data_IF_240651778853
#
_entry.id   IF_240651778853
#
_cell.length_a   1.000
_cell.length_b   1.000
_cell.length_c   1.000
_cell.angle_alpha   90.00
_cell.angle_beta   90.00
_cell.angle_gamma   90.00
#
_symmetry.space_group_name_H-M   'P 1'
#
loop_
_entity.id
_entity.type
_entity.pdbx_description
1 polymer ?
#
# COMPACT_ATOMS: atom_id res chain seq x y z
N UNK A 1 22.35 7.90 9.53
CA UNK A 1 22.43 8.99 8.18
C UNK A 1 21.49 10.27 9.73
N UNK A 2 21.65 11.35 8.91
CA UNK A 2 20.66 12.32 9.58
C UNK A 2 20.11 13.23 8.32
N UNK A 3 19.43 13.74 8.62
CA UNK A 3 18.37 14.75 7.48
C UNK A 3 17.18 14.23 6.85
N UNK A 4 17.35 14.88 5.76
CA UNK A 4 16.04 14.12 4.84
C UNK A 4 16.33 13.50 3.88
N UNK A 5 15.72 12.21 4.15
CA UNK A 5 15.78 11.10 3.26
C UNK A 5 14.46 10.37 2.97
N UNK A 6 14.49 9.08 1.61
CA UNK A 6 13.55 8.29 1.95
C UNK A 6 13.35 6.77 2.85
N UNK A 7 12.61 6.27 3.25
CA UNK A 7 12.36 4.94 3.87
C UNK A 7 11.73 4.63 2.86
N UNK A 8 12.56 2.80 2.44
CA UNK A 8 12.18 1.74 2.06
C UNK A 8 12.28 0.42 2.48
N UNK A 9 11.13 -0.15 2.71
CA UNK A 9 11.44 -1.45 3.06
C UNK A 9 10.06 -2.84 2.62
N UNK A 10 10.82 -3.99 3.60
CA UNK A 10 10.03 -5.14 2.74
C UNK A 10 9.46 -4.94 1.08
N UNK A 11 8.08 -4.82 0.99
CA UNK A 11 7.08 -5.15 -0.33
C UNK A 11 6.61 -3.67 -0.27
N UNK A 12 6.88 -2.75 0.72
CA UNK A 12 6.67 -1.44 0.65
C UNK A 12 4.92 -1.46 1.09
N UNK A 13 4.43 -2.12 1.49
CA UNK A 13 3.44 -1.99 1.86
C UNK A 13 3.21 -1.53 3.28
N UNK A 14 3.77 -1.06 4.10
CA UNK A 14 3.71 -0.18 5.52
C UNK A 14 4.64 0.74 5.01
N UNK A 15 6.01 0.84 4.88
CA UNK A 15 6.50 2.17 4.28
C UNK A 15 6.92 2.02 2.93
N UNK A 16 7.22 2.90 2.04
CA UNK A 16 6.94 3.71 1.00
C UNK A 16 7.88 4.62 0.61
N UNK A 17 9.03 4.80 -0.45
CA UNK A 17 9.03 6.62 -0.75
C UNK A 17 7.94 7.40 -2.00
N UNK A 18 6.41 6.00 -2.09
CA UNK A 18 6.06 6.38 -3.07
C UNK A 18 6.41 6.69 -4.16
N UNK A 19 7.23 5.96 -4.91
CA UNK A 19 7.63 6.61 -6.29
C UNK A 19 6.51 6.66 -7.43
N UNK A 20 5.26 6.55 -7.36
CA UNK A 20 4.16 6.64 -8.21
C UNK A 20 4.14 8.23 -7.87
N UNK A 21 3.92 8.64 -6.69
CA UNK A 21 3.54 10.35 -6.69
C UNK A 21 4.78 11.04 -7.22
N UNK A 22 3.96 12.68 -7.65
CA UNK A 22 4.91 13.35 -8.46
C UNK A 22 5.71 14.14 -7.50
N UNK A 23 5.46 13.89 -5.98
CA UNK A 23 6.56 14.04 -5.25
C UNK A 23 7.01 12.62 -4.01
N UNK A 24 8.30 12.51 -4.20
CA UNK A 24 8.52 11.01 -3.32
C UNK A 24 8.05 11.59 -1.72
N UNK A 25 7.40 10.58 -1.11
CA UNK A 25 7.25 10.81 0.57
C UNK A 25 8.71 10.39 0.74
N UNK A 26 8.92 11.71 2.19
CA UNK A 26 10.37 11.45 2.30
C UNK A 26 9.79 11.87 4.14
N UNK A 27 10.91 11.92 4.35
CA UNK A 27 11.46 11.73 6.10
C UNK A 27 12.31 12.56 6.51
N UNK A 28 12.40 13.71 8.15
CA UNK A 28 13.69 14.23 8.30
C UNK A 28 13.91 13.90 9.34
N UNK A 29 15.15 13.51 9.98
CA UNK A 29 15.59 12.66 10.95
C UNK A 29 17.10 11.88 10.72
N UNK A 30 16.94 11.25 12.24
CA UNK A 30 18.25 10.13 12.16
C UNK A 30 17.26 8.52 12.06
N UNK A 31 18.27 8.32 11.47
CA UNK A 31 18.42 6.67 11.00
C UNK A 31 20.12 6.41 11.01
N UNK A 32 20.01 4.61 11.97
CA UNK A 32 21.02 4.17 12.22
C UNK A 32 20.57 2.70 11.47
N UNK A 33 22.11 2.06 11.08
CA UNK A 33 21.63 1.08 10.17
C UNK A 33 22.89 0.11 10.04
N UNK A 34 22.73 -1.53 10.30
CA UNK A 34 23.29 -2.42 10.48
C UNK A 34 23.27 -3.37 9.05
N UNK A 35 24.15 -3.64 8.28
CA UNK A 35 24.23 -4.39 7.34
C UNK A 35 25.54 -5.63 7.50
N UNK A 36 24.90 -7.25 7.09
CA UNK A 36 26.06 -8.08 7.35
C UNK A 36 25.73 -9.08 6.22
N UNK A 37 25.81 -10.73 5.96
CA UNK A 37 25.56 -10.98 5.12
C UNK A 37 24.07 -11.91 4.99
N UNK A 38 23.85 -11.87 6.43
CA UNK A 38 22.62 -12.43 6.72
C UNK A 38 21.21 -11.42 7.53
N UNK A 39 22.07 -10.29 7.59
CA UNK A 39 21.14 -9.57 8.52
C UNK A 39 21.11 -7.71 8.13
N UNK A 40 20.42 -7.35 7.58
CA UNK A 40 19.89 -5.46 7.64
C UNK A 40 19.03 -5.40 8.80
N UNK A 41 19.63 -4.60 9.88
CA UNK A 41 18.71 -3.81 10.26
C UNK A 41 18.87 -2.40 10.94
N UNK A 42 17.83 -1.68 10.35
CA UNK A 42 17.53 -0.32 10.58
C UNK A 42 16.59 0.05 11.74
N UNK A 43 17.12 0.86 12.40
CA UNK A 43 16.19 2.18 13.86
C UNK A 43 16.25 3.67 13.33
N UNK A 44 15.16 4.34 13.14
CA UNK A 44 14.83 5.80 12.59
C UNK A 44 13.83 6.66 13.88
N UNK A 45 14.13 7.79 13.86
CA UNK A 45 13.48 8.13 14.55
C UNK A 45 13.15 9.72 13.34
N UNK A 46 12.08 9.96 12.92
CA UNK A 46 11.99 10.72 11.68
C UNK A 46 10.64 11.31 11.90
N UNK A 47 10.61 12.32 11.05
CA UNK A 47 9.06 13.14 11.08
C UNK A 47 8.81 13.38 9.49
N UNK A 48 7.46 12.78 8.92
CA UNK A 48 7.35 13.21 7.83
C UNK A 48 7.34 14.31 7.06
N UNK A 49 7.51 14.56 5.97
CA UNK A 49 7.42 16.44 5.48
C UNK A 49 6.42 16.36 4.48
N UNK A 50 6.14 15.57 3.83
CA UNK A 50 5.47 15.26 2.61
C UNK A 50 4.31 14.61 2.72
N UNK A 51 2.84 14.86 2.88
CA UNK A 51 1.89 13.95 2.71
C UNK A 51 1.75 14.19 1.33
N UNK A 52 1.17 13.32 0.39
CA UNK A 52 1.16 13.18 -1.21
C UNK A 52 -0.31 13.78 -1.53
N UNK A 53 -1.19 14.40 -0.76
CA UNK A 53 -2.80 14.65 -0.84
C UNK A 53 -2.46 16.44 0.11
N UNK A 54 -1.24 16.35 0.42
CA UNK A 54 -0.86 18.40 0.99
C UNK A 54 -1.22 19.26 -0.19
N UNK A 55 -1.45 20.01 -0.02
CA UNK A 55 -1.73 21.07 -0.70
C UNK A 55 -0.45 21.79 -1.33
N UNK A 56 0.19 21.46 -2.67
CA UNK A 56 0.96 22.12 -3.31
C UNK A 56 1.81 23.62 -2.53
N UNK A 57 2.65 23.60 -1.84
CA UNK A 57 3.46 25.23 -1.32
C UNK A 57 3.88 25.64 -2.17
N UNK A 58 4.30 25.93 -3.24
CA UNK A 58 5.05 26.65 -4.46
C UNK A 58 5.95 27.93 -3.94
N UNK A 59 5.81 28.24 -3.24
CA UNK A 59 6.89 29.42 -2.52
C UNK A 59 7.29 29.25 -1.37
N UNK A 60 7.08 28.07 -0.51
CA UNK A 60 7.47 27.89 0.91
C UNK A 60 8.79 26.44 1.17
N UNK A 61 9.55 26.94 1.60
CA UNK A 61 10.57 25.36 1.88
C UNK A 61 9.52 24.58 2.51
N UNK A 62 9.90 23.48 2.14
CA UNK A 62 8.93 22.59 2.80
C UNK A 62 9.92 21.91 4.14
N UNK A 63 9.02 22.10 5.37
CA UNK A 63 9.38 21.68 6.83
C UNK A 63 8.54 20.46 7.11
N UNK A 64 9.24 19.57 7.74
CA UNK A 64 8.55 18.23 8.81
C UNK A 64 7.39 18.48 9.23
N UNK A 65 6.41 17.56 9.35
CA UNK A 65 5.13 17.76 10.20
C UNK A 65 5.14 17.72 11.55
N UNK A 66 5.26 18.95 12.27
CA UNK A 66 5.67 18.75 13.82
C UNK A 66 4.87 18.01 14.54
N UNK A 67 3.55 17.79 14.40
CA UNK A 67 2.66 17.08 14.69
C UNK A 67 2.78 15.40 14.72
N UNK A 68 3.44 14.92 13.69
CA UNK A 68 3.53 13.77 13.61
C UNK A 68 5.41 13.47 13.87
N UNK A 69 5.18 12.21 14.83
CA UNK A 69 6.79 11.38 14.73
C UNK A 69 6.16 9.65 14.50
N UNK A 70 7.16 9.06 13.59
CA UNK A 70 7.73 8.17 13.04
C UNK A 70 8.94 7.76 13.88
N UNK A 71 9.03 6.32 14.37
CA UNK A 71 9.89 5.71 14.51
C UNK A 71 10.08 3.78 14.49
N UNK A 72 10.69 3.44 14.33
CA UNK A 72 10.89 2.12 14.23
C UNK A 72 12.17 1.56 14.04
N UNK A 73 11.85 -0.03 14.54
CA UNK A 73 13.56 -0.88 14.18
C UNK A 73 12.82 -1.92 13.15
N UNK A 74 13.14 -2.07 12.20
CA UNK A 74 13.12 -2.64 11.01
C UNK A 74 13.81 -3.87 10.16
N UNK A 75 14.17 -4.81 10.80
CA UNK A 75 14.75 -6.07 10.33
C UNK A 75 14.56 -7.15 9.06
N UNK A 76 15.33 -7.09 8.55
CA UNK A 76 15.52 -8.25 7.31
C UNK A 76 16.20 -9.13 7.43
N UNK A 77 16.24 -10.24 7.58
CA UNK A 77 17.09 -11.50 7.72
C UNK A 77 17.13 -12.64 5.98
N UNK A 78 18.11 -12.55 5.87
CA UNK A 78 18.26 -13.08 4.50
C UNK A 78 19.48 -13.89 3.72
N UNK A 79 19.60 -14.88 5.37
CA UNK A 79 20.49 -15.77 5.65
C UNK A 79 19.91 -17.22 4.66
N UNK A 80 18.72 -17.21 4.06
CA UNK A 80 18.32 -18.22 3.38
C UNK A 80 18.16 -18.05 1.77
N UNK A 81 18.94 -18.68 1.04
CA UNK A 81 18.77 -18.45 -0.49
C UNK A 81 17.31 -18.46 -0.88
N UNK A 82 17.56 -16.84 -1.57
CA UNK A 82 16.28 -16.75 -2.69
C UNK A 82 15.04 -16.48 -1.68
N UNK A 83 14.89 -16.06 -0.38
CA UNK A 83 14.08 -15.76 0.64
C UNK A 83 14.39 -14.84 1.68
N UNK A 84 13.32 -13.81 2.25
CA UNK A 84 13.61 -12.61 3.36
C UNK A 84 12.18 -13.29 4.25
N UNK A 85 13.06 -13.06 5.55
CA UNK A 85 12.14 -13.06 6.71
C UNK A 85 12.47 -11.25 7.34
N UNK A 86 11.22 -10.68 7.24
CA UNK A 86 11.42 -9.54 7.77
C UNK A 86 10.70 -9.29 9.52
N UNK A 87 11.17 -8.27 10.70
CA UNK A 87 10.15 -8.37 11.30
C UNK A 87 10.85 -6.91 11.63
N UNK A 88 9.44 -6.28 12.32
CA UNK A 88 9.40 -4.83 12.08
C UNK A 88 8.27 -4.24 13.41
N UNK A 89 8.80 -3.39 14.26
CA UNK A 89 7.67 -2.55 15.53
C UNK A 89 8.33 -0.64 14.65
N UNK A 90 6.89 -0.56 14.11
CA UNK A 90 7.05 0.68 14.02
C UNK A 90 5.77 1.29 15.36
N UNK A 91 6.28 3.14 15.38
CA UNK A 91 5.71 3.77 16.36
C UNK A 91 5.14 5.13 15.47
N UNK A 92 3.98 5.59 15.03
CA UNK A 92 3.32 6.57 14.61
C UNK A 92 2.40 7.20 15.81
N UNK A 93 3.34 8.10 15.86
CA UNK A 93 2.34 9.46 16.71
C UNK A 93 1.56 10.80 16.11
N UNK A 94 0.43 10.90 15.68
CA UNK A 94 -0.28 12.15 15.73
C UNK A 94 -0.57 13.10 16.29
N UNK A 95 -0.28 14.11 16.87
CA UNK A 95 -1.08 15.08 17.59
C UNK A 95 -2.08 16.31 17.15
N UNK A 96 -2.30 15.97 15.75
CA UNK A 96 -2.74 17.27 15.12
C UNK A 96 -4.92 16.64 14.81
N UNK A 97 -5.09 17.31 15.67
CA UNK A 97 -6.64 16.69 16.23
C UNK A 97 -7.57 17.19 14.95
N UNK A 98 -7.83 16.29 13.84
CA UNK A 98 -8.32 16.85 12.94
C UNK A 98 -9.27 15.34 12.50
N UNK A 99 -10.84 15.93 11.90
CA UNK A 99 -11.55 14.63 12.54
C UNK A 99 -11.65 13.59 11.14
N UNK A 100 -10.68 13.79 9.87
CA UNK A 100 -10.76 13.13 8.99
C UNK A 100 -9.11 12.07 8.88
N UNK A 101 -8.11 12.30 10.04
CA UNK A 101 -6.87 11.45 10.36
C UNK A 101 -7.09 10.81 11.58
N UNK A 102 -5.80 9.91 11.75
CA UNK A 102 -5.81 9.22 13.14
C UNK A 102 -5.49 10.13 13.96
N UNK A 103 -5.53 10.53 15.20
CA UNK A 103 -5.27 11.49 16.37
C UNK A 103 -4.65 10.58 17.47
N UNK A 104 -3.04 10.40 17.45
CA UNK A 104 -2.89 9.55 18.46
C UNK A 104 -2.02 8.52 18.71
N UNK A 105 -1.45 8.09 19.21
CA UNK A 105 -0.25 7.12 19.45
C UNK A 105 -0.49 5.46 18.86
N UNK A 106 0.13 4.97 17.83
CA UNK A 106 -0.39 3.50 17.10
C UNK A 106 0.86 3.08 16.90
N UNK A 107 1.48 1.72 17.70
CA UNK A 107 2.61 1.00 17.19
C UNK A 107 1.79 -0.51 16.35
N UNK A 108 2.94 -0.16 15.92
CA UNK A 108 2.56 -1.61 14.91
C UNK A 108 3.40 -3.00 14.75
N UNK A 109 3.30 -4.40 14.96
CA UNK A 109 4.03 -4.91 14.91
C UNK A 109 3.97 -5.82 14.16
N UNK A 110 4.98 -6.24 13.32
CA UNK A 110 4.46 -7.09 12.00
C UNK A 110 5.61 -7.73 12.15
N UNK A 111 5.39 -9.07 10.37
CA UNK A 111 6.58 -10.15 9.94
C UNK A 111 5.75 -10.03 8.82
N UNK A 112 6.82 -10.21 7.78
CA UNK A 112 7.06 -10.73 6.72
C UNK A 112 7.85 -11.99 6.09
N UNK A 113 7.25 -12.62 4.87
CA UNK A 113 8.08 -13.70 4.64
C UNK A 113 8.09 -13.57 2.69
N UNK A 114 8.66 -13.45 2.44
CA UNK A 114 8.89 -13.43 0.74
C UNK A 114 9.91 -14.34 0.43
N UNK A 115 9.96 -14.83 -0.86
CA UNK A 115 10.96 -15.65 -1.87
C UNK A 115 10.58 -16.25 -2.76
N UNK A 116 11.59 -16.78 -3.95
CA UNK A 116 10.94 -17.53 -4.66
C UNK A 116 11.79 -18.92 -4.83
N UNK A 117 11.36 -19.77 -5.69
CA UNK A 117 11.74 -21.10 -5.39
C UNK A 117 11.19 -21.74 -7.34
N UNK A 118 12.57 -22.04 -7.84
CA UNK A 118 12.57 -22.35 -9.05
C UNK A 118 11.74 -23.66 -8.93
N UNK A 119 11.54 -24.65 -9.59
CA UNK A 119 10.87 -25.69 -9.83
C UNK A 119 10.74 -26.45 -11.14
N UNK A 120 11.65 -27.64 -11.08
CA UNK A 120 11.77 -27.72 -12.31
C UNK A 120 10.01 -29.17 -12.95
N UNK A 121 9.94 -29.05 -14.26
CA UNK A 121 8.88 -30.16 -14.25
C UNK A 121 9.72 -31.22 -14.83
N UNK A 122 9.47 -31.70 -14.81
CA UNK A 122 9.73 -33.64 -15.64
C UNK A 122 8.97 -33.48 -16.80
N UNK A 123 7.53 -32.77 -16.92
CA UNK A 123 7.19 -33.33 -18.09
C UNK A 123 6.40 -31.67 -19.19
N UNK A 124 7.25 -30.37 -18.30
CA UNK A 124 6.84 -29.23 -18.91
C UNK A 124 7.50 -28.31 -18.89
N UNK A 125 6.89 -26.93 -18.76
CA UNK A 125 7.97 -26.14 -19.42
C UNK A 125 8.67 -25.83 -17.24
N UNK A 126 9.69 -25.13 -17.28
CA UNK A 126 10.34 -24.56 -15.72
C UNK A 126 9.20 -23.60 -15.40
N UNK A 127 9.07 -23.11 -14.46
CA UNK A 127 8.55 -22.17 -13.50
C UNK A 127 8.74 -22.05 -12.03
N UNK A 128 9.00 -20.71 -11.53
CA UNK A 128 9.24 -20.16 -10.31
C UNK A 128 8.26 -19.77 -9.52
N UNK A 129 8.05 -20.46 -8.58
CA UNK A 129 7.27 -19.99 -7.50
C UNK A 129 7.25 -19.13 -6.64
N UNK A 130 5.96 -18.31 -6.47
CA UNK A 130 6.93 -16.46 -5.95
C UNK A 130 5.90 -16.61 -4.71
N UNK A 131 6.29 -15.88 -3.35
CA UNK A 131 5.39 -15.71 -2.27
C UNK A 131 5.61 -14.32 -1.61
N UNK A 132 4.67 -13.87 -1.13
CA UNK A 132 5.13 -12.76 -0.29
C UNK A 132 3.73 -12.53 1.00
N UNK A 133 4.50 -13.01 1.64
CA UNK A 133 3.17 -13.04 3.07
C UNK A 133 3.44 -12.08 4.19
N UNK A 134 2.53 -11.00 4.36
CA UNK A 134 3.40 -10.09 5.37
C UNK A 134 1.70 -10.29 6.84
N UNK A 135 2.17 -9.46 8.08
CA UNK A 135 1.15 -9.44 8.56
C UNK A 135 1.09 -8.72 9.92
N UNK A 136 0.51 -7.62 10.10
CA UNK A 136 0.81 -6.98 11.30
C UNK A 136 -0.27 -6.49 12.44
N UNK A 137 -0.04 -6.55 13.84
CA UNK A 137 -0.80 -6.16 14.77
C UNK A 137 -0.45 -4.46 15.00
N UNK A 138 -1.73 -3.55 15.30
CA UNK A 138 -1.61 -2.65 15.54
C UNK A 138 -2.80 -2.38 16.87
N UNK A 139 -1.57 -1.41 17.77
CA UNK A 139 -2.15 -1.40 18.95
C UNK A 139 -1.88 0.03 19.18
N UNK A 140 -2.63 0.68 20.44
CA UNK A 140 -2.19 1.98 21.24
C UNK A 140 -3.65 2.73 21.50
N UNK A 141 -3.85 4.18 21.26
CA UNK A 141 -4.84 4.99 21.39
C UNK A 141 -4.96 5.94 20.75
N UNK A 142 -6.47 6.21 20.15
CA UNK A 142 -6.29 7.97 19.63
C UNK A 142 -7.60 8.72 20.40
N UNK A 143 -6.79 9.58 20.98
CA UNK A 143 -6.78 11.07 21.34
C UNK A 143 -7.69 11.88 20.88
N UNK A 144 -9.12 11.75 20.49
CA UNK A 144 -9.64 12.95 19.73
C UNK A 144 -10.30 14.11 20.35
N UNK A 145 -9.69 14.82 20.54
CA UNK A 145 -10.63 16.35 20.87
C UNK A 145 -12.54 16.00 20.69
N UNK A 146 -12.67 15.77 19.91
CA UNK A 146 -14.52 16.24 19.93
C UNK A 146 -15.09 14.60 20.06
N UNK A 147 -14.41 13.61 20.25
CA UNK A 147 -14.67 12.19 20.35
C UNK A 147 -14.29 11.81 21.78
N UNK A 148 -14.58 10.49 21.72
CA UNK A 148 -14.03 9.59 23.05
C UNK A 148 -12.61 9.53 22.74
N UNK A 149 -12.00 9.20 23.45
CA UNK A 149 -10.64 8.41 23.53
C UNK A 149 -10.80 7.40 23.47
N UNK A 150 -10.11 6.12 22.09
CA UNK A 150 -10.03 5.38 21.81
C UNK A 150 -9.22 4.21 21.77
N UNK A 151 -9.23 3.12 22.21
CA UNK A 151 -8.31 2.28 22.35
C UNK A 151 -8.05 1.23 20.66
N UNK A 152 -6.87 1.09 20.18
CA UNK A 152 -6.42 0.74 19.35
C UNK A 152 -6.67 -0.83 19.44
N UNK A 153 -7.39 -1.28 18.35
CA UNK A 153 -6.84 -2.86 17.56
C UNK A 153 -6.79 -3.47 17.00
N UNK A 154 -6.00 -2.98 15.82
CA UNK A 154 -6.37 -3.13 14.31
C UNK A 154 -5.10 -4.16 13.87
N UNK A 155 -5.36 -4.25 12.64
CA UNK A 155 -4.01 -5.38 12.01
C UNK A 155 -4.76 -5.20 10.73
N UNK A 156 -3.74 -6.29 9.80
CA UNK A 156 -4.00 -6.50 8.46
C UNK A 156 -3.19 -7.50 8.20
N UNK A 157 -3.33 -8.68 7.01
CA UNK A 157 -2.75 -9.49 6.51
C UNK A 157 -2.67 -9.35 4.68
N UNK A 158 -1.54 -9.30 4.15
CA UNK A 158 -1.82 -9.90 2.56
C UNK A 158 -0.69 -11.27 2.50
N UNK A 159 -1.24 -11.42 1.35
CA UNK A 159 -0.70 -12.55 1.07
C UNK A 159 -0.50 -12.61 -0.71
N UNK A 160 0.26 -12.45 -1.01
CA UNK A 160 0.68 -12.25 -2.72
C UNK A 160 1.50 -13.78 -2.92
N UNK A 161 1.22 -14.78 -4.58
CA UNK A 161 1.76 -15.75 -4.54
C UNK A 161 1.66 -16.02 -5.91
N UNK A 162 2.23 -16.63 -6.69
CA UNK A 162 2.19 -16.53 -8.45
C UNK A 162 2.95 -17.55 -8.77
N UNK A 163 2.61 -17.70 -10.39
CA UNK A 163 4.01 -19.23 -10.94
C UNK A 163 4.34 -17.81 -12.43
N UNK A 164 5.84 -18.12 -12.38
CA UNK A 164 6.56 -17.13 -13.42
C UNK A 164 6.82 -18.29 -14.16
N UNK A 165 6.37 -18.65 -15.78
CA UNK A 165 6.99 -19.71 -16.68
C UNK A 165 8.06 -19.06 -17.51
N UNK A 166 8.84 -19.73 -17.17
CA UNK A 166 10.78 -19.18 -17.67
C UNK A 166 10.62 -19.75 -19.07
N UNK A 167 10.30 -20.70 -19.70
CA UNK A 167 10.67 -21.13 -21.17
C UNK A 167 9.28 -21.33 -21.74
N UNK A 168 8.20 -20.44 -21.28
CA UNK A 168 7.12 -20.21 -22.83
C UNK A 168 7.80 -18.91 -23.33
N UNK A 169 7.07 -18.59 -24.37
CA UNK A 169 6.80 -17.34 -24.92
C UNK A 169 6.36 -15.99 -24.77
N UNK A 170 7.12 -15.06 -24.26
CA UNK A 170 6.64 -13.99 -23.19
C UNK A 170 7.04 -14.23 -21.84
N UNK A 171 7.23 -15.46 -21.57
CA UNK A 171 7.76 -15.77 -20.06
C UNK A 171 6.73 -15.09 -19.18
N UNK A 172 4.91 -15.39 -19.19
CA UNK A 172 3.97 -14.61 -18.24
C UNK A 172 4.27 -15.47 -16.93
N UNK A 173 3.64 -14.27 -16.01
CA UNK A 173 3.33 -14.23 -14.71
C UNK A 173 2.02 -13.91 -14.25
N UNK A 174 1.86 -14.84 -13.51
CA UNK A 174 0.61 -15.23 -13.14
C UNK A 174 0.57 -14.60 -11.37
N UNK A 175 0.29 -14.15 -10.84
CA UNK A 175 -0.02 -13.50 -9.70
C UNK A 175 -1.21 -13.29 -8.52
N UNK A 176 -1.49 -14.26 -7.52
CA UNK A 176 -2.47 -13.58 -7.17
C UNK A 176 -2.36 -12.16 -5.89
N UNK A 177 -3.11 -11.22 -5.54
CA UNK A 177 -2.87 -10.46 -4.36
C UNK A 177 -4.25 -11.21 -3.01
N UNK A 178 -3.46 -11.16 -2.40
CA UNK A 178 -4.78 -10.34 -1.47
C UNK A 178 -4.51 -9.87 -0.08
N UNK A 179 -5.03 -8.85 -0.26
CA UNK A 179 -5.39 -7.77 1.34
C UNK A 179 -6.54 -8.02 1.97
N UNK A 180 -6.44 -7.97 3.73
CA UNK A 180 -7.51 -7.82 4.47
C UNK A 180 -6.68 -6.91 5.54
N UNK A 181 -7.26 -5.62 5.29
CA UNK A 181 -6.85 -4.30 6.82
C UNK A 181 -8.06 -4.41 7.34
N UNK A 182 -8.22 -4.76 9.01
CA UNK A 182 -9.27 -4.73 9.91
C UNK A 182 -10.39 -3.25 9.42
N UNK A 183 -11.38 -3.45 10.04
CA UNK A 183 -11.99 -1.89 9.83
C UNK A 183 -13.11 -1.78 11.49
N UNK A 184 -13.62 -0.72 11.31
CA UNK A 184 -14.51 -0.89 12.77
C UNK A 184 -15.70 -1.39 12.74
N UNK A 185 -16.35 -1.98 13.55
CA UNK A 185 -17.49 -2.77 13.60
C UNK A 185 -18.82 -1.82 14.44
N UNK A 186 -18.27 -1.16 15.27
CA UNK A 186 -18.87 0.26 16.29
C UNK A 186 -17.93 1.55 15.94
N UNK A 187 -18.24 2.13 15.20
CA UNK A 187 -17.06 3.29 14.88
C UNK A 187 -17.58 4.34 15.90
N UNK A 188 -16.26 4.55 16.94
CA UNK A 188 -17.44 6.26 17.82
C UNK A 188 -17.29 5.70 19.37
N UNK A 189 -17.52 3.92 19.22
CA UNK A 189 -17.74 3.37 20.74
C UNK A 189 -16.54 2.90 21.31
N UNK A 190 -15.87 3.91 21.79
CA UNK A 190 -14.25 3.44 22.72
C UNK A 190 -13.52 2.74 22.57
N UNK A 191 -13.32 1.78 20.97
CA UNK A 191 -12.16 1.42 20.44
C UNK A 191 -11.96 1.74 19.01
N UNK A 192 -11.23 1.56 18.36
CA UNK A 192 -10.82 1.48 16.76
C UNK A 192 -9.93 0.51 16.74
N UNK A 193 -11.06 -0.36 15.83
CA UNK A 193 -10.39 -1.62 14.77
C UNK A 193 -9.85 -1.31 13.62
N UNK A 194 -10.04 -0.10 13.33
CA UNK A 194 -9.84 -0.08 11.71
C UNK A 194 -7.90 0.19 11.67
N UNK A 195 -7.40 -0.29 10.62
CA UNK A 195 -5.71 -0.29 10.57
C UNK A 195 -5.44 0.84 10.04
N UNK A 196 -4.46 1.51 10.62
CA UNK A 196 -3.82 2.43 9.64
C UNK A 196 -2.81 2.09 8.61
N UNK A 197 -2.54 2.34 8.15
CA UNK A 197 -1.79 1.67 6.51
C UNK A 197 -0.12 2.08 6.81
N UNK A 198 -0.33 3.37 7.70
CA UNK A 198 1.04 3.84 7.46
C UNK A 198 1.26 4.50 6.37
N UNK A 199 2.43 4.02 5.59
CA UNK A 199 2.99 5.04 4.67
C UNK A 199 2.89 3.99 2.78
N UNK A 200 1.85 3.46 2.68
CA UNK A 200 2.00 2.50 1.87
C UNK A 200 2.22 2.99 0.27
N UNK A 201 2.61 2.08 -0.39
CA UNK A 201 2.46 1.98 -1.90
C UNK A 201 1.58 1.54 -2.03
N UNK A 202 0.59 2.42 -2.16
CA UNK A 202 -1.36 1.69 -2.79
C UNK A 202 -1.76 1.15 -3.85
N UNK A 203 -0.93 1.82 -4.48
CA UNK A 203 -0.94 1.96 -6.42
C UNK A 203 -0.39 0.55 -6.84
N UNK A 204 0.22 -0.04 -6.13
CA UNK A 204 1.20 -1.15 -6.77
C UNK A 204 0.04 -2.69 -6.18
N UNK A 205 -0.84 -2.45 -4.93
CA UNK A 205 -1.07 -3.07 -4.46
C UNK A 205 -2.97 -3.13 -4.23
N UNK A 206 -3.77 -2.15 -3.87
CA UNK A 206 -5.12 -1.94 -3.81
C UNK A 206 -5.87 -1.50 -5.50
N UNK A 207 -5.37 -1.57 -6.44
CA UNK A 207 -5.92 -0.83 -8.15
C UNK A 207 -4.85 0.10 -8.09
N UNK A 208 -4.37 0.48 -9.32
CA UNK A 208 -3.57 1.10 -10.21
C UNK A 208 -4.83 2.41 -10.21
N UNK A 209 -5.87 2.13 -10.47
CA UNK A 209 -6.85 3.78 -10.31
C UNK A 209 -6.76 4.94 -9.01
N UNK A 210 -5.96 4.19 -8.03
CA UNK A 210 -6.14 4.47 -6.80
C UNK A 210 -7.12 5.73 -6.13
N UNK A 211 -8.49 4.49 -6.12
CA UNK A 211 -9.81 4.70 -5.13
C UNK A 211 -9.75 4.35 -3.73
N UNK A 212 -8.90 3.96 -3.58
CA UNK A 212 -8.97 3.28 -1.53
C UNK A 212 -7.71 3.52 -1.57
N UNK A 213 -8.03 3.03 0.23
CA UNK A 213 -7.18 2.52 0.86
C UNK A 213 -6.72 1.34 1.53
N UNK A 214 -5.70 1.06 1.81
CA UNK A 214 -6.05 -0.30 2.56
C UNK A 214 -6.81 -0.82 4.03
N UNK A 215 -7.00 0.47 4.48
CA UNK A 215 -8.04 0.52 5.80
C UNK A 215 -9.42 0.06 5.43
N UNK A 216 -9.78 -1.06 6.25
CA UNK A 216 -10.99 -1.45 6.43
C UNK A 216 -11.36 -2.04 4.66
N UNK A 217 -10.34 -2.56 4.05
CA UNK A 217 -10.65 -3.63 2.81
C UNK A 217 -9.99 -4.78 3.02
N UNK A 218 -10.92 -5.42 1.88
CA UNK A 218 -11.00 -7.03 1.49
C UNK A 218 -10.65 -6.63 -0.12
N UNK A 219 -9.54 -7.11 -0.34
CA UNK A 219 -9.00 -6.93 -1.74
C UNK A 219 -8.84 -8.27 -2.29
N UNK A 220 -9.12 -9.22 -3.57
CA UNK A 220 -8.71 -10.40 -4.05
C UNK A 220 -8.38 -10.06 -5.30
N UNK A 221 -7.26 -10.06 -5.97
CA UNK A 221 -6.49 -9.20 -7.27
C UNK A 221 -5.72 -10.44 -7.65
N UNK A 222 -5.87 -10.37 -9.30
CA UNK A 222 -5.19 -11.20 -9.92
C UNK A 222 -4.40 -10.54 -10.87
N UNK A 223 -2.99 -10.39 -11.20
CA UNK A 223 -2.27 -9.83 -12.00
C UNK A 223 -1.47 -10.81 -12.78
N UNK A 224 -1.74 -10.54 -14.20
CA UNK A 224 -0.95 -11.44 -15.12
C UNK A 224 -0.19 -10.17 -16.10
N UNK A 225 1.50 -10.55 -16.16
CA UNK A 225 2.13 -10.16 -16.29
C UNK A 225 3.32 -10.74 -17.91
N UNK A 226 3.58 -10.20 -19.05
CA UNK A 226 4.31 -10.52 -20.17
C UNK A 226 4.89 -9.81 -20.76
N UNK A 227 5.88 -10.60 -20.76
CA UNK A 227 7.01 -9.77 -21.94
C UNK A 227 7.26 -9.89 -23.05
N UNK A 228 6.60 -9.37 -24.25
CA UNK A 228 6.97 -10.17 -25.82
C UNK A 228 8.15 -9.54 -26.35
N UNK A 229 8.88 -8.72 -25.44
CA UNK A 229 10.56 -8.88 -25.68
C UNK A 229 10.93 -8.10 -24.98
N UNK A 230 12.15 -7.94 -24.68
CA UNK A 230 12.81 -7.45 -23.56
C UNK A 230 12.75 -6.27 -22.77
N UNK A 231 12.46 -5.35 -24.38
CA UNK A 231 11.68 -3.74 -24.03
C UNK A 231 10.51 -3.34 -23.64
N UNK A 232 9.59 -4.73 -24.08
CA UNK A 232 8.23 -4.44 -24.24
C UNK A 232 7.74 -5.51 -23.13
N UNK A 233 6.78 -4.78 -21.83
CA UNK A 233 5.91 -5.44 -21.03
C UNK A 233 4.50 -4.82 -20.84
N UNK A 234 3.78 -6.00 -20.82
CA UNK A 234 2.40 -6.08 -20.45
C UNK A 234 1.62 -6.19 -19.17
N UNK A 235 0.95 -5.44 -18.39
CA UNK A 235 0.26 -6.22 -17.21
C UNK A 235 -0.94 -6.02 -17.47
N UNK A 236 -1.99 -6.84 -17.07
CA UNK A 236 -3.32 -6.98 -16.88
C UNK A 236 -3.38 -7.25 -15.69
N UNK A 237 -4.56 -6.06 -14.72
CA UNK A 237 -5.47 -6.41 -13.18
C UNK A 237 -6.33 -6.62 -13.56
N UNK A 238 -6.75 -7.55 -12.15
CA UNK A 238 -7.98 -7.84 -12.08
C UNK A 238 -8.65 -7.58 -10.51
N UNK A 239 -9.47 -6.58 -10.34
CA UNK A 239 -9.38 -6.81 -8.64
C UNK A 239 -11.13 -6.90 -8.16
N UNK A 240 -11.33 -7.17 -7.01
CA UNK A 240 -12.57 -7.33 -6.59
C UNK A 240 -12.48 -6.56 -5.15
N UNK A 241 -13.43 -5.73 -5.01
CA UNK A 241 -12.75 -4.93 -3.60
C UNK A 241 -14.95 -4.93 -2.51
N UNK A 242 -14.08 -5.32 -1.24
CA UNK A 242 -14.83 -5.45 -0.50
C UNK A 242 -14.75 -4.29 1.11
N UNK A 243 -15.44 -3.88 1.74
CA UNK A 243 -15.30 -3.58 3.22
C UNK A 243 -15.32 -4.53 4.18
N UNK A 244 -13.99 -5.11 4.61
CA UNK A 244 -13.77 -5.66 5.37
C UNK A 244 -14.68 -5.65 7.06
N UNK A 245 -15.46 -4.79 7.19
CA UNK A 245 -16.17 -4.49 8.07
C UNK A 245 -17.10 -3.26 7.33
N UNK A 246 -18.56 -3.78 7.12
CA UNK A 246 -19.97 -3.34 6.91
C UNK A 246 -20.23 -2.00 7.12
N UNK A 247 -19.66 -1.74 8.98
CA UNK A 247 -20.32 -0.52 9.69
C UNK A 247 -19.47 0.61 9.39
N UNK A 248 -18.15 0.36 9.27
CA UNK A 248 -17.24 1.18 8.79
C UNK A 248 -17.37 2.16 8.05
N UNK A 249 -16.65 3.45 7.63
CA UNK A 249 -16.27 4.40 6.72
C UNK A 249 -15.81 3.38 5.37
N UNK A 250 -16.07 4.54 4.21
CA UNK A 250 -14.93 3.80 2.91
C UNK A 250 -14.03 4.74 3.30
N UNK A 251 -12.57 4.52 3.34
CA UNK A 251 -11.26 5.08 3.30
C UNK A 251 -10.98 5.74 2.12
N UNK A 252 -10.88 6.76 1.47
CA UNK A 252 -10.18 7.29 0.36
C UNK A 252 -8.51 6.90 0.36
N UNK A 253 -7.74 7.31 -0.72
CA UNK A 253 -6.04 6.92 -1.21
C UNK A 253 -5.31 7.34 0.28
N UNK A 254 -5.96 8.70 0.72
CA UNK A 254 -4.98 9.12 1.49
C UNK A 254 -5.79 8.84 2.89
N UNK A 255 -6.32 7.71 3.10
CA UNK A 255 -6.45 6.60 4.56
C UNK A 255 -7.52 7.69 5.25
N UNK A 256 -8.35 8.72 4.81
CA UNK A 256 -9.59 8.88 5.31
C UNK A 256 -10.66 9.00 4.95
N UNK A 257 -11.59 8.47 6.10
CA UNK A 257 -12.80 8.33 6.15
C UNK A 257 -13.13 9.33 5.18
N UNK A 258 -14.32 8.68 4.13
CA UNK A 258 -15.04 9.21 3.04
C UNK A 258 -16.17 8.83 2.59
N UNK A 259 -17.49 9.42 2.45
CA UNK A 259 -18.95 8.81 2.82
C UNK A 259 -19.77 8.65 4.05
N UNK A 260 -18.38 8.48 4.94
CA UNK A 260 -19.28 8.24 6.95
C UNK A 260 -19.66 6.85 6.61
N UNK A 261 -20.16 6.40 7.47
CA UNK A 261 -20.65 5.03 8.15
C UNK A 261 -22.62 4.69 7.41
N UNK A 262 -22.38 4.90 5.73
CA UNK A 262 -23.72 5.54 5.55
C UNK A 262 -24.63 3.88 4.72
N UNK A 263 -23.49 3.18 4.60
CA UNK A 263 -24.29 1.69 3.98
C UNK A 263 -23.52 0.66 4.82
N UNK A 264 -24.09 -0.18 4.62
CA UNK A 264 -24.22 -1.68 5.34
C UNK A 264 -23.67 -2.57 3.98
N UNK A 265 -24.15 -2.18 2.66
CA UNK A 265 -23.23 -2.99 2.36
C UNK A 265 -21.94 -3.15 1.70
N UNK A 266 -21.04 -4.26 1.45
CA UNK A 266 -19.53 -4.72 1.77
C UNK A 266 -19.18 -4.57 0.18
N UNK A 267 -19.74 -4.44 -0.94
CA UNK A 267 -19.45 -4.27 -2.02
C UNK A 267 -18.87 -2.91 -2.47
N UNK A 268 -17.54 -2.37 -2.26
CA UNK A 268 -17.25 -1.49 -2.94
C UNK A 268 -16.74 -1.31 -4.57
N UNK A 269 -17.03 -2.25 -5.18
CA UNK A 269 -16.32 -2.53 -6.65
C UNK A 269 -15.42 -3.67 -7.28
N UNK A 270 -15.43 -3.59 -8.56
CA UNK A 270 -13.87 -4.14 -9.11
C UNK A 270 -13.09 -3.59 -10.07
N UNK A 271 -12.38 -3.59 -9.97
CA UNK A 271 -11.77 -2.74 -11.05
C UNK A 271 -10.82 -3.88 -11.93
N UNK A 272 -10.28 -3.32 -13.30
CA UNK A 272 -9.59 -3.79 -14.28
C UNK A 272 -8.38 -2.86 -14.80
N UNK A 273 -6.92 -3.41 -14.57
CA UNK A 273 -5.87 -2.32 -14.86
C UNK A 273 -4.79 -3.06 -16.47
N UNK A 274 -4.48 -2.29 -17.09
CA UNK A 274 -3.98 -2.56 -18.51
C UNK A 274 -2.82 -1.54 -17.96
N UNK A 275 -1.25 -1.92 -18.49
CA UNK A 275 -0.42 -1.04 -18.02
C UNK A 275 0.56 -1.79 -19.16
N UNK A 276 0.95 -1.09 -20.09
CA UNK A 276 2.09 -1.28 -21.23
C UNK A 276 3.16 -0.79 -20.90
N UNK A 277 4.55 -0.81 -20.56
CA UNK A 277 5.94 -0.72 -20.50
C UNK A 277 6.91 -0.47 -21.43
N UNK A 278 7.22 0.37 -22.23
CA UNK A 278 8.02 0.24 -23.28
C UNK A 278 9.69 0.73 -22.86
N UNK A 279 10.80 0.14 -22.44
CA UNK A 279 12.09 0.60 -22.57
C UNK A 279 12.88 0.61 -23.61
N UNK A 280 12.93 2.21 -23.96
CA UNK A 280 13.16 2.93 -25.38
C UNK A 280 14.92 2.16 -25.24
N UNK A 281 15.28 2.78 -24.57
CA UNK A 281 17.14 1.98 -23.85
C UNK A 281 17.15 2.81 -22.40
N UNK A 282 18.75 2.15 -22.11
CA UNK A 282 18.89 2.52 -20.91
C UNK A 282 18.74 3.85 -19.46
N UNK A 283 18.11 4.91 -20.58
CA UNK A 283 18.11 5.90 -19.93
C UNK A 283 16.85 6.40 -19.67
N UNK A 284 15.46 6.31 -21.17
CA UNK A 284 14.36 6.03 -21.14
C UNK A 284 13.58 4.67 -21.06
N UNK A 285 12.34 5.22 -20.47
CA UNK A 285 11.39 3.91 -20.51
C UNK A 285 9.44 5.01 -20.66
N UNK A 286 9.11 4.56 -21.33
CA UNK A 286 7.66 4.81 -21.46
C UNK A 286 6.64 4.00 -20.98
N UNK A 287 5.77 4.44 -20.36
CA UNK A 287 4.44 3.89 -20.03
C UNK A 287 3.11 4.61 -20.52
N UNK A 288 2.17 3.57 -20.64
CA UNK A 288 0.69 3.79 -20.92
C UNK A 288 0.24 3.23 -19.90
N UNK A 289 -1.08 4.01 -19.47
CA UNK A 289 -1.87 2.46 -18.61
C UNK A 289 -3.45 3.18 -18.74
N UNK A 290 -4.33 2.08 -18.69
CA UNK A 290 -5.56 2.26 -18.64
C UNK A 290 -6.20 1.43 -17.70
N UNK A 291 -7.22 2.27 -16.27
CA UNK A 291 -7.93 1.71 -15.36
C UNK A 291 -9.42 2.00 -15.55
N UNK A 292 -10.24 0.67 -15.27
CA UNK A 292 -11.73 1.47 -15.27
C UNK A 292 -11.74 0.72 -14.11
N UNK A 293 -12.69 1.27 -13.14
CA UNK A 293 -13.33 0.96 -11.85
C UNK A 293 -14.96 0.84 -11.87
N UNK A 294 -15.59 -0.36 -11.45
CA UNK A 294 -16.97 -0.64 -11.50
C UNK A 294 -17.27 -0.22 -9.96
N UNK A 295 -18.29 1.01 -9.85
CA UNK A 295 -18.34 0.82 -8.34
C UNK A 295 -19.63 0.09 -8.05
N UNK A 296 -19.22 -0.58 -7.17
CA UNK A 296 -20.61 -1.65 -5.67
C UNK A 296 -21.38 -0.64 -5.69
N UNK A 297 -22.17 -1.20 -4.90
CA UNK A 297 -23.01 -0.90 -3.79
C UNK A 297 -23.28 0.27 -2.57
N UNK A 298 -21.76 -0.74 -1.82
CA UNK A 298 -21.35 0.37 -1.12
C UNK A 298 -20.77 1.89 -1.18
N UNK A 299 -20.92 2.01 -2.95
CA UNK A 299 -20.72 3.62 -3.53
C UNK A 299 -21.92 3.92 -3.77
N UNK A 300 -22.32 3.22 -4.51
CA UNK A 300 -23.72 3.89 -5.46
C UNK A 300 -24.53 4.05 -4.46
N UNK A 301 -25.23 2.69 -3.23
CA UNK A 301 -26.26 3.38 -2.81
C UNK A 301 -26.08 3.91 -1.76
N UNK A 302 -24.72 4.72 -1.55
CA UNK A 302 -24.26 5.46 -0.09
C UNK A 302 -25.48 6.60 -0.33
N UNK A 303 -25.38 6.35 1.46
CA UNK A 303 -27.01 8.55 1.87
C UNK A 303 -25.77 9.30 1.47
N UNK A 304 -24.84 9.84 1.79
CA UNK A 304 -23.81 10.59 1.11
C UNK A 304 -23.74 10.93 -0.45
N UNK A 305 -24.74 12.51 -0.76
CA UNK A 305 -24.89 12.24 -2.41
C UNK A 305 -23.35 12.42 -2.73
N UNK A 306 -22.39 13.17 -2.27
CA UNK A 306 -20.99 13.04 -3.12
C UNK A 306 -19.83 11.86 -3.44
N UNK A 307 -20.67 10.63 -2.42
CA UNK A 307 -20.45 9.24 -2.88
C UNK A 307 -21.31 8.99 -3.94
N UNK A 308 -22.72 8.99 -3.81
CA UNK A 308 -23.46 8.10 -4.36
C UNK A 308 -23.39 8.53 -6.06
N UNK A 309 -23.59 9.89 -6.00
CA UNK A 309 -23.76 10.65 -7.52
C UNK A 309 -21.85 10.11 -8.29
N UNK A 310 -21.38 9.30 -8.20
CA UNK A 310 -19.99 8.54 -8.48
C UNK A 310 -20.55 7.92 -9.86
N UNK A 311 -20.36 7.77 -10.52
CA UNK A 311 -20.04 7.07 -11.88
C UNK A 311 -19.18 6.42 -11.87
N UNK A 312 -18.73 5.19 -12.29
CA UNK A 312 -17.76 4.44 -12.58
C UNK A 312 -16.50 5.20 -13.08
N UNK A 313 -15.22 5.06 -12.54
CA UNK A 313 -14.12 5.70 -12.70
C UNK A 313 -13.13 5.41 -13.78
N UNK A 314 -12.52 6.19 -14.89
CA UNK A 314 -11.82 5.71 -15.53
C UNK A 314 -10.61 6.48 -15.38
N UNK A 315 -9.44 6.15 -16.11
CA UNK A 315 -8.26 6.77 -15.94
C UNK A 315 -7.08 6.06 -17.12
N UNK A 316 -6.95 7.24 -17.92
CA UNK A 316 -5.76 6.70 -19.00
C UNK A 316 -4.42 7.60 -18.45
N UNK A 317 -3.23 6.89 -18.34
CA UNK A 317 -2.06 8.21 -18.20
C UNK A 317 -0.86 7.59 -19.21
N UNK A 318 -0.32 8.54 -19.93
CA UNK A 318 1.21 8.57 -20.29
C UNK A 318 2.23 9.16 -19.49
N UNK A 319 3.55 8.54 -19.25
CA UNK A 319 4.25 8.25 -18.45
C UNK A 319 5.33 8.17 -19.13
N UNK A 320 6.80 9.21 -18.85
CA UNK A 320 8.08 9.05 -19.48
C UNK A 320 8.91 9.32 -18.08
N UNK A 321 10.32 8.14 -18.25
CA UNK A 321 11.18 8.08 -17.42
C UNK A 321 12.29 8.40 -17.86
N UNK A 322 12.71 9.65 -17.37
CA UNK A 322 14.12 9.72 -17.92
C UNK A 322 15.18 9.95 -17.10
N UNK A 323 16.32 9.02 -17.39
CA UNK A 323 17.72 9.08 -15.99
C UNK A 323 18.24 9.49 -16.83
N UNK A 324 19.48 10.00 -15.97
CA UNK A 324 21.07 10.53 -16.50
C UNK A 324 21.92 9.33 -15.69
#
# INVERSE_FOLDING_TARGET
>A
KFGRHTLNYGSQRVISPLGWGNTFRNFEGGKLYYTSSDWAIDAFLVRPVHEPSAAVRPTSLDSPDQSRMFTGVYSTYKGFENKTIDFYWLWLREQNDMANRIDGSRHTLGARYAGTKPLESASGADYTFLWDLEAALQLGKDDFIEALDQDVHAGFVSANGGFKFNDVPWTPTINGIFWWGSGDNTPGQGSNTTVNTLFPLGHAYWGQIDNFNGSNLIDYGVHLTVNPTEKLSFLAGWHLFNKASRNDAIYNIAGAPFGGVGTTSGNLGHEMDLVATYKVNKNLTLQAGYFYFWYGDAVTMNPNPAVAARGDADQFYLFADWAF
#
